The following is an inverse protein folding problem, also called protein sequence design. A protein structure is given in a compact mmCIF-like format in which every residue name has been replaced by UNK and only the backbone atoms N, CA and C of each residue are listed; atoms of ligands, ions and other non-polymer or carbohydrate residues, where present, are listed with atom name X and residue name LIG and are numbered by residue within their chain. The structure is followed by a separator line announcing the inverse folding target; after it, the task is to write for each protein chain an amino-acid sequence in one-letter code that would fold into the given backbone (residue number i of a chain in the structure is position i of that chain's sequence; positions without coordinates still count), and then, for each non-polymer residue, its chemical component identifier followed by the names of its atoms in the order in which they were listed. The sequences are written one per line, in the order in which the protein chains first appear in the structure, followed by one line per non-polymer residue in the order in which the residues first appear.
data_IF_710352046467
#
_entry.id   IF_710352046467
#
_cell.length_a   1.000
_cell.length_b   1.000
_cell.length_c   1.000
_cell.angle_alpha   90.00
_cell.angle_beta   90.00
_cell.angle_gamma   90.00
#
_symmetry.space_group_name_H-M   'P 1'
#
loop_
_entity.id
_entity.type
_entity.pdbx_description
1 polymer ?
#
# COMPACT_ATOMS: atom_id res chain seq x y z
N UNK A 1 18.97 -29.91 -7.37
CA UNK A 1 19.13 -29.10 -5.71
C UNK A 1 18.03 -29.75 -4.97
N UNK A 2 17.69 -29.59 -3.47
CA UNK A 2 16.67 -29.66 -2.58
C UNK A 2 16.26 -28.09 -2.68
N UNK A 3 14.90 -28.47 -2.08
CA UNK A 3 14.63 -27.09 -2.14
C UNK A 3 15.25 -25.94 -0.44
N UNK A 4 15.74 -26.59 0.13
CA UNK A 4 16.75 -26.48 1.66
C UNK A 4 17.71 -25.61 0.53
N UNK A 5 18.35 -25.88 -0.02
CA UNK A 5 19.76 -25.11 -0.53
C UNK A 5 19.19 -24.50 -1.38
N UNK A 6 18.06 -24.41 -2.21
CA UNK A 6 17.67 -23.15 -3.23
C UNK A 6 17.49 -22.18 -2.28
N UNK A 7 16.59 -22.34 -1.40
CA UNK A 7 15.99 -21.15 -0.26
C UNK A 7 17.47 -20.36 0.20
N UNK A 8 18.30 -21.12 0.57
CA UNK A 8 19.24 -20.45 1.31
C UNK A 8 20.38 -19.79 0.51
N UNK A 9 20.36 -20.22 -1.07
CA UNK A 9 21.06 -19.28 -1.72
C UNK A 9 20.44 -18.28 -2.05
N UNK A 10 18.80 -18.31 -2.34
CA UNK A 10 17.82 -17.07 -2.54
C UNK A 10 18.07 -16.05 -1.52
N UNK A 11 17.94 -16.64 -0.26
CA UNK A 11 18.03 -15.64 0.98
C UNK A 11 19.33 -15.15 1.25
N UNK A 12 20.98 -15.81 0.88
CA UNK A 12 21.89 -15.16 0.82
C UNK A 12 20.93 -13.62 -0.14
N UNK A 13 21.21 -13.86 -1.43
CA UNK A 13 21.13 -12.80 -2.26
C UNK A 13 20.21 -11.91 -2.34
N UNK A 14 19.19 -12.24 -1.80
CA UNK A 14 18.33 -11.34 -0.96
C UNK A 14 18.66 -10.22 0.08
N UNK A 15 19.26 -10.70 1.50
CA UNK A 15 19.77 -10.15 2.04
C UNK A 15 21.29 -9.03 1.81
N UNK A 16 22.06 -9.92 0.60
CA UNK A 16 22.94 -8.82 -0.30
C UNK A 16 22.62 -7.51 -1.05
N UNK A 17 21.61 -7.59 -1.70
CA UNK A 17 20.52 -6.64 -2.06
C UNK A 17 19.92 -5.75 -0.81
N UNK A 18 19.10 -6.30 0.63
CA UNK A 18 18.30 -5.98 0.52
C UNK A 18 19.47 -4.56 1.84
N UNK A 19 20.77 -4.94 1.94
CA UNK A 19 21.86 -4.18 2.63
C UNK A 19 22.55 -3.20 1.78
N UNK A 20 22.24 -3.26 0.07
CA UNK A 20 22.65 -2.35 -0.45
C UNK A 20 21.70 -1.33 -0.44
N UNK A 21 20.26 -1.50 -0.76
CA UNK A 21 19.09 -0.90 -0.86
C UNK A 21 19.51 -0.59 0.96
N UNK A 22 19.18 -0.53 1.50
CA UNK A 22 19.23 0.14 2.61
C UNK A 22 20.50 0.88 2.82
N UNK A 23 21.44 0.95 2.33
CA UNK A 23 22.80 1.57 2.37
C UNK A 23 22.97 3.17 1.26
N UNK A 24 21.31 3.10 0.60
CA UNK A 24 20.99 3.88 -0.32
C UNK A 24 19.82 4.72 -0.19
N UNK A 25 19.85 5.69 0.80
CA UNK A 25 18.49 6.42 0.50
C UNK A 25 17.60 6.74 -0.39
N UNK A 26 16.29 6.38 -0.25
CA UNK A 26 15.39 6.39 -1.39
C UNK A 26 14.40 6.57 -0.74
N UNK A 27 14.16 7.88 -0.33
CA UNK A 27 13.19 8.80 0.39
C UNK A 27 12.23 9.32 -1.38
N UNK A 28 10.15 8.68 -0.89
CA UNK A 28 9.20 8.73 -1.83
C UNK A 28 9.73 10.19 -2.82
N UNK A 29 10.00 9.73 -4.25
CA UNK A 29 10.61 11.03 -5.01
C UNK A 29 12.01 11.05 -5.17
N UNK A 30 12.49 10.15 -4.38
CA UNK A 30 14.24 10.47 -4.62
C UNK A 30 14.79 8.76 -4.78
N UNK A 31 14.00 8.02 -5.31
CA UNK A 31 14.19 6.51 -5.38
C UNK A 31 15.43 6.57 -6.53
N UNK A 32 15.72 7.25 -7.33
CA UNK A 32 16.97 7.09 -8.64
C UNK A 32 17.92 6.41 -8.76
N UNK A 33 18.82 6.17 -7.28
CA UNK A 33 19.82 5.44 -7.42
C UNK A 33 19.32 4.12 -6.45
N UNK A 34 18.32 3.85 -5.95
CA UNK A 34 18.20 2.45 -5.35
C UNK A 34 17.56 1.48 -6.98
N UNK A 35 16.85 2.01 -7.80
CA UNK A 35 15.91 2.14 -9.06
C UNK A 35 17.29 1.62 -9.43
N UNK A 36 18.35 1.62 -9.98
CA UNK A 36 19.93 1.48 -10.38
C UNK A 36 20.29 0.26 -9.74
N UNK A 37 20.36 0.36 -8.66
CA UNK A 37 20.64 -1.01 -8.23
C UNK A 37 20.13 -1.99 -8.68
N UNK A 38 18.88 -2.06 -8.82
CA UNK A 38 17.75 -3.06 -9.14
C UNK A 38 18.02 -3.23 -10.48
N UNK A 39 18.12 -2.47 -11.20
CA UNK A 39 18.26 -2.72 -12.39
C UNK A 39 19.55 -3.24 -12.74
N UNK A 40 20.64 -2.75 -12.17
CA UNK A 40 22.08 -3.99 -12.34
C UNK A 40 21.85 -4.98 -11.47
N UNK A 41 21.23 -5.34 -10.73
CA UNK A 41 20.85 -6.62 -9.68
C UNK A 41 20.24 -7.31 -10.84
N UNK A 42 19.68 -6.79 -11.32
CA UNK A 42 18.49 -7.99 -11.88
C UNK A 42 18.93 -8.39 -13.25
N UNK A 43 19.76 -7.21 -14.32
CA UNK A 43 20.91 -7.77 -15.16
C UNK A 43 21.78 -8.45 -14.83
N UNK A 44 22.43 -8.43 -13.71
CA UNK A 44 23.07 -9.37 -12.70
C UNK A 44 23.15 -10.89 -12.70
N UNK A 45 21.64 -10.90 -12.70
CA UNK A 45 20.83 -12.44 -12.77
C UNK A 45 20.02 -12.54 -14.08
N UNK A 46 20.80 -11.95 -15.28
CA UNK A 46 20.37 -12.73 -16.70
C UNK A 46 19.16 -12.35 -17.20
N UNK A 47 17.96 -11.48 -16.78
CA UNK A 47 17.41 -10.79 -16.75
C UNK A 47 17.37 -9.42 -17.67
N UNK A 48 16.33 -9.13 -18.36
CA UNK A 48 16.31 -7.43 -18.81
C UNK A 48 14.98 -6.71 -18.44
N UNK A 49 15.65 -6.02 -17.26
CA UNK A 49 14.64 -5.10 -16.90
C UNK A 49 14.40 -3.81 -17.99
N UNK A 50 13.23 -3.55 -17.09
CA UNK A 50 12.28 -1.97 -17.96
C UNK A 50 12.58 -1.08 -16.53
N UNK A 51 12.65 -0.04 -17.20
CA UNK A 51 12.23 0.98 -16.06
C UNK A 51 11.45 2.24 -16.89
N UNK A 52 10.56 2.54 -16.03
CA UNK A 52 9.99 4.00 -15.79
C UNK A 52 9.80 4.40 -14.91
N UNK A 53 10.79 5.58 -15.25
CA UNK A 53 11.13 6.85 -13.72
C UNK A 53 12.00 6.03 -13.04
N UNK A 54 11.61 5.91 -11.52
CA UNK A 54 11.48 5.00 -10.86
C UNK A 54 11.27 3.51 -10.69
N UNK A 55 10.54 3.30 -11.25
CA UNK A 55 9.59 1.68 -10.87
C UNK A 55 10.49 0.93 -12.25
N UNK A 56 10.73 -0.26 -11.51
CA UNK A 56 11.91 -1.21 -12.09
C UNK A 56 10.58 -2.58 -12.43
N UNK A 57 10.70 -3.36 -13.60
CA UNK A 57 9.71 -4.12 -13.83
C UNK A 57 10.97 -5.08 -14.67
N UNK A 58 10.29 -6.43 -13.98
CA UNK A 58 10.76 -7.64 -15.05
C UNK A 58 9.48 -8.29 -15.69
N UNK A 59 9.08 -9.41 -16.58
CA UNK A 59 8.24 -10.10 -17.25
C UNK A 59 8.77 -11.61 -17.60
N UNK A 60 8.31 -12.49 -17.12
CA UNK A 60 8.72 -13.75 -17.45
C UNK A 60 8.86 -13.70 -18.57
N UNK A 61 10.34 -14.41 -19.42
CA UNK A 61 10.86 -14.32 -20.54
C UNK A 61 9.77 -15.22 -21.52
N UNK A 62 9.24 -16.13 -20.94
CA UNK A 62 8.74 -16.59 -22.06
C UNK A 62 6.82 -16.46 -21.73
N UNK A 63 6.41 -15.25 -22.13
CA UNK A 63 5.35 -14.80 -21.31
C UNK A 63 4.28 -15.31 -22.75
N UNK A 64 2.87 -15.52 -22.17
CA UNK A 64 2.13 -15.81 -23.37
C UNK A 64 0.76 -15.09 -22.94
N UNK A 65 0.22 -14.66 -23.50
CA UNK A 65 -1.09 -13.89 -23.76
C UNK A 65 -2.31 -14.59 -23.55
N UNK A 66 -2.34 -15.85 -23.83
CA UNK A 66 -3.31 -16.73 -23.30
C UNK A 66 -3.60 -17.36 -21.96
N UNK A 67 -2.32 -17.55 -21.19
CA UNK A 67 -2.11 -17.46 -19.79
C UNK A 67 -2.84 -16.01 -18.91
N UNK A 68 -3.47 -16.72 -17.80
CA UNK A 68 -3.44 -15.45 -16.74
C UNK A 68 -2.07 -14.94 -16.02
N UNK A 69 -2.20 -14.17 -15.28
CA UNK A 69 -0.41 -12.81 -15.44
C UNK A 69 -1.17 -12.72 -13.76
N UNK A 70 0.04 -13.25 -12.89
CA UNK A 70 0.26 -12.64 -11.43
C UNK A 70 1.48 -11.15 -11.42
N UNK A 71 0.88 -10.76 -11.27
CA UNK A 71 1.87 -9.24 -10.84
C UNK A 71 2.57 -9.91 -9.44
N UNK A 72 3.92 -9.78 -8.78
CA UNK A 72 4.22 -9.47 -7.65
C UNK A 72 5.26 -8.09 -7.37
N UNK A 73 4.29 -7.33 -6.57
CA UNK A 73 4.66 -6.34 -6.43
C UNK A 73 5.18 -5.63 -4.65
N UNK A 74 6.01 -4.46 -5.16
CA UNK A 74 6.57 -4.21 -3.94
C UNK A 74 7.18 -2.82 -4.08
N UNK A 75 7.22 -2.28 -2.92
CA UNK A 75 7.67 -0.36 -3.46
C UNK A 75 9.31 -0.41 -2.88
N UNK A 76 9.79 0.63 -3.44
CA UNK A 76 11.39 0.95 -2.84
C UNK A 76 11.65 2.05 -2.53
N UNK A 77 10.87 3.00 -2.04
CA UNK A 77 10.92 4.23 -1.66
C UNK A 77 10.79 3.76 -0.14
N UNK A 78 11.12 4.98 1.16
CA UNK A 78 10.96 4.81 2.16
C UNK A 78 10.33 6.20 2.63
N UNK A 79 9.83 6.22 3.57
CA UNK A 79 9.27 7.14 4.36
C UNK A 79 11.04 8.06 4.83
N UNK A 80 10.87 9.31 5.67
CA UNK A 80 12.04 9.84 6.02
C UNK A 80 12.30 9.26 7.49
N UNK A 81 13.45 9.02 7.91
CA UNK A 81 13.93 8.69 9.20
C UNK A 81 13.24 9.66 10.52
N UNK A 82 12.74 9.26 11.50
CA UNK A 82 12.22 9.92 12.17
C UNK A 82 13.40 10.47 13.18
N UNK A 83 13.73 10.78 14.19
CA UNK A 83 14.43 11.56 14.95
C UNK A 83 14.79 11.02 16.23
N UNK A 84 14.36 10.43 16.35
CA UNK A 84 14.38 9.20 17.74
C UNK A 84 15.57 7.75 16.98
N UNK A 85 15.85 8.01 15.57
CA UNK A 85 16.53 6.58 15.47
C UNK A 85 18.04 6.50 16.39
N UNK A 86 18.31 5.47 16.77
CA UNK A 86 19.43 5.40 17.97
C UNK A 86 20.53 4.78 16.77
N UNK A 87 20.46 3.82 15.87
CA UNK A 87 21.16 3.35 14.94
C UNK A 87 21.32 4.10 13.42
N UNK A 88 22.75 4.39 12.83
CA UNK A 88 22.45 5.21 11.24
C UNK A 88 21.29 4.36 10.28
N UNK A 89 19.96 5.16 10.01
CA UNK A 89 19.05 4.52 9.84
C UNK A 89 19.39 3.83 7.59
N UNK A 90 20.69 4.05 7.51
CA UNK A 90 21.05 3.77 6.48
C UNK A 90 22.32 3.29 6.48
N UNK A 91 22.92 2.29 7.61
CA UNK A 91 23.96 1.42 7.85
C UNK A 91 23.43 0.14 8.07
N UNK A 92 23.36 -1.04 7.08
CA UNK A 92 22.87 -2.58 7.82
C UNK A 92 23.61 -2.55 8.71
N UNK A 93 23.14 -2.34 9.67
CA UNK A 93 23.37 -3.32 10.78
C UNK A 93 23.17 -4.82 11.14
N UNK A 94 23.90 -6.04 11.16
CA UNK A 94 23.45 -6.93 11.15
C UNK A 94 23.36 -7.51 13.02
N UNK A 95 22.96 -7.93 14.01
CA UNK A 95 23.07 -8.42 15.36
C UNK A 95 22.27 -9.45 15.34
N UNK A 96 22.72 -10.97 15.23
CA UNK A 96 22.21 -12.14 15.61
C UNK A 96 21.28 -12.39 13.85
N UNK A 97 20.06 -12.53 14.50
CA UNK A 97 18.97 -12.86 13.35
C UNK A 97 18.34 -11.52 13.14
N UNK A 98 18.83 -10.03 13.51
CA UNK A 98 18.27 -9.02 12.97
C UNK A 98 18.72 -8.02 11.80
N UNK A 99 18.43 -7.74 10.93
CA UNK A 99 18.84 -6.55 9.98
C UNK A 99 18.43 -5.84 10.54
N UNK A 100 18.59 -4.12 10.99
CA UNK A 100 18.89 -3.04 11.13
C UNK A 100 18.63 -2.22 10.07
N UNK A 101 17.87 -1.07 9.66
CA UNK A 101 17.98 -0.02 8.68
C UNK A 101 16.53 0.26 8.17
N UNK A 102 16.37 1.46 7.39
CA UNK A 102 15.65 2.01 6.97
C UNK A 102 15.18 1.47 6.00
N UNK A 103 13.57 0.84 5.39
CA UNK A 103 12.95 -0.15 4.81
C UNK A 103 13.40 -1.22 5.12
N UNK A 104 13.63 -1.73 6.00
CA UNK A 104 14.04 -3.00 5.91
C UNK A 104 13.40 -4.47 6.11
N UNK A 105 12.13 -3.23 7.12
CA UNK A 105 10.61 -3.99 6.84
C UNK A 105 10.00 -3.70 6.12
N UNK A 106 9.59 -2.19 5.72
CA UNK A 106 8.32 -1.63 5.12
C UNK A 106 9.67 -0.93 3.51
N UNK A 107 9.24 -1.59 2.53
CA UNK A 107 8.70 -2.67 2.55
C UNK A 107 10.45 -3.51 1.82
N UNK A 108 11.34 -3.38 2.21
CA UNK A 108 12.37 -4.06 1.15
C UNK A 108 12.31 -5.96 1.52
N UNK A 109 12.21 -6.17 2.99
CA UNK A 109 11.91 -7.60 3.08
C UNK A 109 11.02 -8.38 2.16
N UNK A 110 9.80 -7.76 1.73
CA UNK A 110 9.03 -8.24 0.77
C UNK A 110 9.41 -8.22 -0.94
N UNK A 111 10.01 -6.79 -0.84
CA UNK A 111 10.90 -6.42 -1.98
C UNK A 111 11.53 -7.86 -2.63
N UNK A 112 12.89 -8.12 -1.86
CA UNK A 112 13.81 -8.80 -2.21
C UNK A 112 13.64 -10.28 -1.91
N UNK A 113 12.06 -10.62 -1.42
CA UNK A 113 12.16 -12.06 -1.06
C UNK A 113 11.21 -12.36 -2.75
N UNK A 114 10.39 -11.72 -2.85
CA UNK A 114 9.38 -11.82 -4.27
C UNK A 114 10.35 -11.70 -5.66
N UNK A 115 11.46 -10.56 -5.70
CA UNK A 115 12.34 -10.97 -6.54
C UNK A 115 13.21 -12.36 -6.64
N UNK A 116 13.55 -12.41 -5.55
CA UNK A 116 14.01 -14.02 -5.32
C UNK A 116 12.95 -15.20 -6.00
N UNK A 117 11.78 -15.25 -5.55
CA UNK A 117 10.40 -16.21 -5.80
C UNK A 117 10.29 -15.72 -7.30
N UNK A 118 10.17 -14.90 -8.05
CA UNK A 118 10.05 -14.40 -9.31
C UNK A 118 11.51 -15.38 -10.25
N UNK A 119 12.56 -15.60 -9.58
CA UNK A 119 13.69 -15.88 -10.62
C UNK A 119 13.37 -17.25 -10.61
N UNK A 120 12.95 -18.18 -9.30
CA UNK A 120 12.39 -19.43 -9.22
C UNK A 120 11.55 -19.97 -10.01
N UNK A 121 10.33 -18.85 -10.23
CA UNK A 121 8.76 -19.33 -11.01
C UNK A 121 9.14 -19.52 -12.70
N UNK A 122 10.16 -18.22 -13.04
CA UNK A 122 10.53 -18.18 -14.28
C UNK A 122 11.47 -19.08 -14.90
N UNK A 123 12.29 -19.96 -13.54
CA UNK A 123 12.98 -20.72 -14.28
C UNK A 123 12.40 -22.66 -13.81
N UNK A 124 10.93 -22.32 -13.33
CA UNK A 124 9.88 -23.43 -13.61
C UNK A 124 8.82 -23.75 -14.00
N UNK A 125 8.21 -24.36 -15.43
CA UNK A 125 6.95 -23.88 -16.14
C UNK A 125 6.14 -24.09 -15.26
N UNK A 126 5.25 -22.86 -15.15
CA UNK A 126 3.91 -22.12 -14.78
C UNK A 126 2.61 -22.17 -15.71
N UNK A 127 1.87 -22.63 -14.99
CA UNK A 127 0.40 -22.59 -16.06
C UNK A 127 -0.24 -21.02 -16.16
N UNK A 128 0.95 -20.01 -15.83
CA UNK A 128 0.43 -18.66 -15.64
C UNK A 128 2.07 -17.43 -15.92
N UNK A 129 1.64 -16.25 -16.23
CA UNK A 129 2.93 -15.35 -16.29
C UNK A 129 2.94 -14.69 -14.81
N UNK A 130 4.68 -14.75 -14.69
CA UNK A 130 4.82 -13.95 -13.66
C UNK A 130 5.32 -12.78 -13.76
N UNK A 131 4.94 -11.31 -13.50
CA UNK A 131 5.68 -9.90 -13.30
C UNK A 131 6.06 -9.96 -12.02
N UNK A 132 7.54 -9.21 -11.98
CA UNK A 132 7.70 -8.45 -10.67
C UNK A 132 8.00 -7.21 -11.11
N UNK A 133 6.99 -6.45 -10.11
CA UNK A 133 7.21 -4.45 -10.15
C UNK A 133 7.91 -4.27 -9.21
N UNK A 134 9.30 -3.86 -8.66
CA UNK A 134 9.48 -2.41 -7.66
C UNK A 134 9.04 -1.25 -7.78
N UNK A 135 8.21 -1.07 -7.43
CA UNK A 135 7.24 0.56 -7.52
C UNK A 135 8.08 1.74 -6.28
N UNK A 136 7.34 2.87 -6.99
CA UNK A 136 8.71 3.93 -6.47
C UNK A 136 6.80 4.97 -6.37
N UNK A 137 7.21 5.67 -4.70
CA UNK A 137 6.54 6.73 -4.41
C UNK A 137 5.12 6.33 -3.50
N UNK A 138 5.30 4.83 -3.26
CA UNK A 138 3.87 4.39 -2.41
C UNK A 138 3.84 5.17 -1.13
N UNK A 139 5.02 5.58 -1.04
CA UNK A 139 4.90 6.29 0.57
C UNK A 139 3.83 7.73 0.51
N UNK A 140 3.98 7.93 -0.60
CA UNK A 140 3.04 9.35 -0.70
C UNK A 140 2.14 8.97 -1.85
N UNK A 141 1.42 7.64 -2.50
CA UNK A 141 1.07 7.68 -3.12
C UNK A 141 0.58 8.19 -4.35
N UNK A 142 2.30 8.60 -5.08
CA UNK A 142 2.70 9.50 -5.91
C UNK A 142 2.09 9.29 -7.30
N UNK A 143 2.29 9.65 -8.34
CA UNK A 143 1.75 9.78 -9.79
C UNK A 143 2.55 8.95 -10.33
N UNK A 144 4.17 9.19 -9.88
CA UNK A 144 5.26 8.35 -10.41
C UNK A 144 5.62 6.85 -10.24
N UNK A 145 5.01 6.74 -8.68
CA UNK A 145 4.57 5.27 -8.29
C UNK A 145 4.03 4.74 -9.60
N UNK A 146 3.16 3.01 -9.06
CA UNK A 146 2.74 1.88 -9.56
C UNK A 146 1.85 2.83 -10.77
N UNK A 147 1.11 3.67 -10.75
CA UNK A 147 0.43 4.16 -11.17
C UNK A 147 0.68 4.62 -12.72
N UNK A 148 1.92 4.61 -12.63
CA UNK A 148 2.58 5.56 -13.80
C UNK A 148 3.11 4.06 -14.89
N UNK A 149 3.36 2.92 -13.78
CA UNK A 149 3.83 1.33 -14.33
C UNK A 149 2.47 0.64 -15.12
N UNK A 150 1.77 0.69 -14.33
CA UNK A 150 0.66 -0.15 -14.97
C UNK A 150 0.12 -0.20 -15.96
N UNK A 151 -0.63 1.21 -16.67
CA UNK A 151 -0.65 1.42 -18.09
C UNK A 151 0.11 0.50 -19.10
N UNK A 152 1.53 0.37 -18.19
CA UNK A 152 2.52 0.08 -19.38
C UNK A 152 2.86 -1.61 -19.18
N UNK A 153 2.14 -2.33 -18.37
CA UNK A 153 2.06 -3.70 -18.19
C UNK A 153 1.09 -4.68 -19.08
N UNK A 154 1.44 -5.74 -19.35
CA UNK A 154 -0.08 -6.38 -19.74
C UNK A 154 -0.79 -6.52 -18.92
N UNK A 155 -2.11 -7.58 -19.26
CA UNK A 155 -3.28 -7.42 -18.71
C UNK A 155 -2.66 -8.22 -17.11
N UNK A 156 -3.77 -7.89 -15.89
CA UNK A 156 -2.97 -8.31 -15.05
C UNK A 156 -4.35 -9.14 -13.80
N UNK A 157 -4.14 -10.54 -13.97
CA UNK A 157 -5.38 -11.22 -13.16
C UNK A 157 -5.44 -11.10 -11.60
N UNK A 158 -4.51 -11.27 -11.26
CA UNK A 158 -4.32 -11.21 -10.05
C UNK A 158 -2.33 -10.42 -9.37
N UNK A 159 -2.74 -9.79 -8.24
CA UNK A 159 -1.20 -9.18 -7.73
C UNK A 159 -1.40 -10.04 -6.06
N UNK A 160 -0.10 -10.15 -5.92
CA UNK A 160 0.38 -10.17 -4.59
C UNK A 160 1.74 -9.12 -4.61
N UNK A 161 0.98 -7.92 -2.91
CA UNK A 161 2.12 -7.12 -2.62
C UNK A 161 2.67 -7.21 -1.18
N UNK A 162 4.18 -7.05 -1.64
CA UNK A 162 4.97 -7.60 -0.68
C UNK A 162 4.92 -6.62 0.80
N UNK A 163 3.92 -6.16 1.45
CA UNK A 163 3.90 -5.66 2.46
C UNK A 163 4.35 -6.47 3.93
N UNK A 164 4.48 -5.60 4.98
CA UNK A 164 5.11 -6.21 6.29
C UNK A 164 3.70 -7.04 6.79
N UNK A 165 3.22 -8.29 6.33
CA UNK A 165 2.33 -8.68 7.26
C UNK A 165 2.36 -9.74 8.25
N UNK A 166 3.61 -9.98 8.12
CA UNK A 166 3.79 -11.43 9.19
C UNK A 166 3.92 -12.62 8.59
N UNK A 167 3.61 -12.71 7.19
CA UNK A 167 2.80 -13.14 6.45
C UNK A 167 2.09 -14.46 6.64
N UNK A 168 0.98 -13.24 6.77
CA UNK A 168 -0.54 -13.47 7.05
C UNK A 168 -0.85 -12.76 5.74
N UNK A 169 -2.12 -13.43 5.06
CA UNK A 169 -2.69 -12.75 3.99
C UNK A 169 -3.82 -11.41 4.34
N UNK A 170 -3.25 -10.29 4.07
CA UNK A 170 -4.66 -9.44 4.04
C UNK A 170 -5.31 -9.39 2.99
N UNK A 171 -6.35 -9.86 3.08
CA UNK A 171 -7.08 -10.22 1.50
C UNK A 171 -8.20 -8.88 1.51
N UNK A 172 -8.57 -7.93 2.37
CA UNK A 172 -8.71 -6.36 2.12
C UNK A 172 -7.67 -5.76 2.76
N UNK A 173 -8.13 -4.16 2.09
CA UNK A 173 -7.50 -2.62 2.55
C UNK A 173 -8.60 -1.75 2.45
N UNK A 174 -8.65 -0.88 3.26
CA UNK A 174 -9.47 0.21 3.58
C UNK A 174 -9.11 1.11 2.36
N UNK A 175 -9.76 1.87 1.64
CA UNK A 175 -9.92 2.99 0.85
C UNK A 175 -9.13 4.10 1.74
N UNK A 176 -8.89 5.24 0.73
CA UNK A 176 -8.80 6.57 1.31
C UNK A 176 -9.38 7.35 0.66
N UNK A 177 -10.15 8.79 1.21
CA UNK A 177 -10.65 9.95 0.77
C UNK A 177 -10.71 10.94 1.71
N UNK A 178 -10.32 12.39 1.19
CA UNK A 178 -10.42 13.20 2.36
C UNK A 178 -11.14 14.32 1.97
N UNK A 179 -12.16 14.68 2.38
CA UNK A 179 -13.40 15.69 2.08
C UNK A 179 -12.71 17.09 2.95
N UNK A 180 -13.08 18.21 1.70
CA UNK A 180 -12.84 19.49 2.32
C UNK A 180 -14.46 19.89 2.23
N UNK A 181 -14.86 19.96 3.92
CA UNK A 181 -16.10 21.23 4.03
C UNK A 181 -15.97 22.40 4.35
N UNK A 182 -17.04 23.04 3.57
CA UNK A 182 -17.33 24.61 4.13
C UNK A 182 -18.73 24.87 4.12
N UNK A 183 -18.81 25.43 5.51
CA UNK A 183 -19.85 26.64 5.67
C UNK A 183 -19.59 27.96 5.41
N UNK A 184 -20.34 28.65 5.20
CA UNK A 184 -20.26 30.31 4.58
C UNK A 184 -21.30 30.60 5.62
N UNK A 185 -20.34 31.63 6.21
CA UNK A 185 -21.48 32.49 7.22
C UNK A 185 -21.59 34.19 6.13
N UNK A 186 -21.26 35.52 7.27
CA UNK A 186 -21.28 36.42 6.68
C UNK A 186 -20.80 37.62 8.16
N UNK A 187 -19.74 38.32 7.74
CA UNK A 187 -19.10 39.00 8.77
C UNK A 187 -19.73 39.73 9.56
N UNK A 188 -19.51 40.05 10.60
CA UNK A 188 -20.54 41.38 11.72
C UNK A 188 -20.18 41.26 12.79
N UNK A 189 -20.44 42.48 13.39
CA UNK A 189 -19.73 42.80 14.70
C UNK A 189 -20.54 41.69 15.83
N UNK A 190 -20.02 40.82 16.72
CA UNK A 190 -20.59 39.87 17.88
C UNK A 190 -21.51 40.76 18.49
N UNK A 191 -21.45 42.03 18.76
CA UNK A 191 -22.23 42.74 19.61
C UNK A 191 -23.09 43.20 19.18
N UNK A 192 -23.66 42.84 17.58
CA UNK A 192 -24.93 43.94 17.12
C UNK A 192 -25.80 42.70 16.50
N UNK A 193 -25.63 41.46 17.22
CA UNK A 193 -26.67 40.46 15.85
C UNK A 193 -27.03 40.89 15.05
N UNK A 194 -25.42 41.08 14.01
CA UNK A 194 -25.08 41.08 12.62
C UNK A 194 -24.86 40.22 12.24
N UNK A 195 -24.51 39.72 10.70
CA UNK A 195 -23.87 38.67 10.28
C UNK A 195 -24.89 36.94 10.38
N UNK A 196 -23.81 36.10 9.96
CA UNK A 196 -24.24 35.03 9.48
C UNK A 196 -23.16 33.95 10.09
N UNK A 197 -23.22 33.20 11.30
CA UNK A 197 -21.88 32.81 12.46
C UNK A 197 -21.86 30.95 11.29
N UNK A 198 -20.94 31.21 10.70
CA UNK A 198 -20.10 29.89 10.01
C UNK A 198 -20.05 28.94 10.99
N UNK A 199 -19.65 29.14 11.98
CA UNK A 199 -19.95 27.73 13.13
C UNK A 199 -21.01 27.16 13.93
N UNK A 200 -22.15 28.03 13.62
CA UNK A 200 -23.69 27.68 13.53
C UNK A 200 -24.12 27.12 12.47
N UNK A 201 -23.70 27.13 11.49
CA UNK A 201 -24.03 26.57 10.32
C UNK A 201 -23.93 25.39 10.31
N UNK A 202 -22.39 25.18 10.24
CA UNK A 202 -21.91 24.02 9.81
C UNK A 202 -22.29 22.56 10.98
N UNK A 203 -22.68 23.50 12.38
CA UNK A 203 -23.15 22.27 13.73
C UNK A 203 -24.13 21.24 13.13
N UNK A 204 -25.19 21.04 12.19
CA UNK A 204 -25.53 20.00 11.78
C UNK A 204 -25.01 19.41 10.82
N UNK A 205 -24.43 19.86 10.34
CA UNK A 205 -23.20 18.84 9.24
C UNK A 205 -22.63 17.85 9.95
N UNK A 206 -21.87 18.27 11.03
CA UNK A 206 -21.13 18.06 12.26
C UNK A 206 -21.57 16.96 13.02
N UNK A 207 -22.85 17.32 13.48
CA UNK A 207 -23.83 15.73 13.76
C UNK A 207 -23.87 14.73 13.37
N UNK A 208 -24.65 14.97 11.64
CA UNK A 208 -24.43 14.48 10.81
C UNK A 208 -23.53 13.68 10.69
N UNK A 209 -21.95 13.97 10.41
CA UNK A 209 -20.74 13.41 10.08
C UNK A 209 -20.48 12.56 11.26
N UNK A 210 -21.45 12.99 12.66
CA UNK A 210 -20.41 12.04 13.35
C UNK A 210 -21.18 10.91 13.49
N UNK A 211 -22.78 10.93 13.67
CA UNK A 211 -23.99 9.41 14.00
C UNK A 211 -24.36 9.32 12.80
N UNK A 212 -24.14 9.51 11.40
CA UNK A 212 -23.99 8.56 10.16
C UNK A 212 -23.35 7.48 10.12
N UNK A 213 -23.82 6.39 9.26
CA UNK A 213 -23.47 4.85 9.68
C UNK A 213 -23.52 4.54 8.29
N UNK A 214 -22.46 4.02 7.30
CA UNK A 214 -23.04 3.40 6.03
C UNK A 214 -23.28 2.14 6.06
N UNK A 215 -24.56 1.49 5.67
CA UNK A 215 -25.30 0.10 5.67
C UNK A 215 -24.63 -0.99 5.34
N UNK A 216 -23.35 -1.05 4.17
CA UNK A 216 -22.61 -1.99 3.72
C UNK A 216 -21.88 -2.17 4.61
N UNK A 217 -21.35 -3.66 5.27
CA UNK A 217 -20.50 -3.58 6.31
C UNK A 217 -19.52 -4.95 6.23
N UNK A 218 -18.22 -4.88 6.05
CA UNK A 218 -17.56 -5.63 5.64
C UNK A 218 -17.35 -6.87 6.80
N UNK A 219 -17.11 -8.33 6.46
CA UNK A 219 -16.19 -9.01 7.37
C UNK A 219 -14.97 -8.74 7.77
N UNK A 220 -14.22 -8.20 6.63
CA UNK A 220 -12.86 -8.04 7.14
C UNK A 220 -12.67 -6.84 7.20
N UNK A 221 -13.50 -5.44 7.14
CA UNK A 221 -12.70 -4.17 6.95
C UNK A 221 -13.64 -3.55 8.59
N UNK A 222 -14.73 -4.01 8.43
CA UNK A 222 -15.80 -3.53 9.45
C UNK A 222 -16.33 -2.31 8.32
N UNK A 223 -17.29 -1.31 9.31
CA UNK A 223 -17.95 -0.48 8.77
C UNK A 223 -17.14 0.67 7.64
N UNK A 224 -17.24 1.22 6.49
CA UNK A 224 -16.64 2.46 6.33
C UNK A 224 -16.70 3.66 7.23
N UNK A 225 -15.68 4.33 7.57
CA UNK A 225 -15.29 5.17 8.93
C UNK A 225 -15.18 6.44 7.78
N UNK A 226 -15.94 7.72 8.99
CA UNK A 226 -15.66 8.92 8.34
C UNK A 226 -15.15 9.80 9.60
N UNK A 227 -14.15 10.58 9.56
CA UNK A 227 -13.93 11.38 10.87
C UNK A 227 -13.14 12.70 10.47
N UNK A 228 -14.28 13.36 11.38
CA UNK A 228 -13.44 15.37 11.51
C UNK A 228 -12.38 15.14 11.97
N UNK A 229 -11.27 15.79 11.22
CA UNK A 229 -9.94 15.71 12.01
C UNK A 229 -9.18 17.15 11.97
N UNK A 230 -10.04 18.34 11.31
CA UNK A 230 -9.30 19.53 11.53
C UNK A 230 -10.68 20.04 11.19
N UNK A 231 -10.81 21.25 12.10
CA UNK A 231 -11.68 22.22 11.37
C UNK A 231 -11.26 23.46 12.10
N UNK A 232 -11.37 24.51 11.54
CA UNK A 232 -10.78 26.09 11.57
C UNK A 232 -12.00 27.08 11.36
N UNK A 233 -12.32 27.84 12.25
CA UNK A 233 -13.28 29.04 12.31
C UNK A 233 -12.67 30.52 12.77
N UNK A 234 -13.17 31.57 12.67
CA UNK A 234 -12.60 32.77 13.32
C UNK A 234 -11.26 33.22 12.95
N UNK A 235 -11.15 34.73 13.36
CA UNK A 235 -10.28 35.17 13.83
C UNK A 235 -10.13 36.01 14.87
N UNK A 236 -10.98 36.76 15.32
CA UNK A 236 -10.82 37.46 16.63
C UNK A 236 -12.34 37.27 17.20
N UNK A 237 -12.51 37.37 18.47
CA UNK A 237 -13.61 37.07 19.51
C UNK A 237 -14.79 38.26 19.38
N UNK A 238 -14.75 39.43 18.75
CA UNK A 238 -15.50 40.56 18.24
C UNK A 238 -16.04 40.17 17.17
N UNK A 239 -15.93 39.32 16.04
CA UNK A 239 -16.19 39.09 14.65
C UNK A 239 -16.98 38.14 14.53
N UNK A 240 -18.05 38.04 13.49
CA UNK A 240 -18.71 37.13 13.31
C UNK A 240 -17.83 36.02 12.45
N UNK A 241 -17.79 34.96 12.55
CA UNK A 241 -16.99 34.63 11.37
C UNK A 241 -17.93 34.37 10.32
N UNK A 242 -17.47 34.43 9.23
CA UNK A 242 -18.10 34.29 7.97
C UNK A 242 -17.73 32.94 7.11
N UNK A 243 -16.80 32.04 7.65
CA UNK A 243 -16.35 30.84 7.13
C UNK A 243 -15.63 29.83 8.03
N UNK A 244 -16.42 28.42 7.94
CA UNK A 244 -15.68 27.47 8.92
C UNK A 244 -15.72 26.13 8.07
N UNK A 245 -14.51 25.81 8.30
CA UNK A 245 -13.72 24.64 7.28
C UNK A 245 -13.53 23.89 8.33
N UNK A 246 -13.73 22.39 7.67
CA UNK A 246 -13.48 21.10 7.90
C UNK A 246 -12.70 20.29 6.62
N UNK A 247 -11.56 19.40 7.67
CA UNK A 247 -11.66 18.30 7.06
C UNK A 247 -12.29 16.85 7.56
N UNK A 248 -12.29 15.95 6.33
CA UNK A 248 -12.96 14.72 6.93
C UNK A 248 -11.93 13.79 6.36
N UNK A 249 -11.52 12.80 7.39
CA UNK A 249 -11.17 11.26 6.85
C UNK A 249 -11.75 10.18 6.52
N UNK A 250 -11.85 9.80 5.74
CA UNK A 250 -13.18 8.61 4.78
C UNK A 250 -12.41 7.63 4.50
N UNK A 251 -12.33 6.61 5.09
CA UNK A 251 -11.78 4.98 4.96
C UNK A 251 -12.62 4.21 4.51
N UNK A 252 -13.30 3.97 3.28
CA UNK A 252 -14.08 2.61 2.50
C UNK A 252 -13.79 1.80 3.09
N UNK A 253 -14.91 0.83 2.80
CA UNK A 253 -14.52 -0.48 2.71
C UNK A 253 -14.67 -1.08 1.09
N UNK A 254 -14.57 -2.63 0.56
CA UNK A 254 -14.42 -3.11 -0.32
C UNK A 254 -16.06 -2.92 -0.85
N UNK A 255 -16.99 -2.40 -0.55
CA UNK A 255 -18.30 -2.26 -0.65
C UNK A 255 -19.03 -1.02 -1.50
N UNK A 256 -17.79 -0.15 -1.06
CA UNK A 256 -17.93 0.97 -1.72
C UNK A 256 -17.00 2.03 -2.32
N UNK A 257 -17.55 2.60 -3.78
CA UNK A 257 -16.73 3.52 -4.74
C UNK A 257 -16.54 4.50 -3.21
N UNK A 258 -15.25 5.33 -3.60
CA UNK A 258 -15.29 6.34 -2.99
C UNK A 258 -15.95 7.62 -3.42
N UNK A 259 -16.28 7.50 -4.60
CA UNK A 259 -17.42 8.42 -5.34
C UNK A 259 -19.10 8.24 -5.01
N UNK A 260 -19.14 7.05 -4.73
CA UNK A 260 -20.46 6.80 -4.07
C UNK A 260 -20.73 7.35 -2.87
N UNK A 261 -19.22 7.09 -1.75
CA UNK A 261 -19.58 7.33 -0.53
C UNK A 261 -19.77 8.99 -0.59
N UNK A 262 -18.71 9.96 -1.52
CA UNK A 262 -18.64 11.50 -1.92
C UNK A 262 -20.46 11.89 -1.84
N UNK A 263 -21.28 11.20 -2.63
CA UNK A 263 -22.18 11.64 -3.20
C UNK A 263 -23.59 11.60 -2.26
N UNK A 264 -23.16 10.65 -1.22
CA UNK A 264 -24.16 10.34 -0.09
C UNK A 264 -23.76 11.73 0.90
N UNK A 265 -22.68 11.74 1.01
CA UNK A 265 -22.52 12.68 2.14
C UNK A 265 -22.91 14.00 1.55
N UNK A 266 -22.90 14.53 0.16
CA UNK A 266 -22.88 15.72 -0.29
C UNK A 266 -24.47 15.96 -0.92
N UNK A 267 -25.19 14.87 -0.34
CA UNK A 267 -26.23 14.77 -0.51
C UNK A 267 -26.99 15.46 1.16
N UNK A 268 -26.28 15.36 1.91
CA UNK A 268 -26.92 15.29 2.85
C UNK A 268 -26.53 16.47 3.86
N UNK A 269 -25.36 16.87 3.24
CA UNK A 269 -24.47 18.16 4.05
C UNK A 269 -25.36 19.72 3.57
N UNK A 270 -25.46 20.59 4.30
CA UNK A 270 -25.87 22.01 3.58
C UNK A 270 -24.64 22.60 3.50
N UNK A 271 -23.18 22.57 4.03
CA UNK A 271 -22.04 23.27 3.21
C UNK A 271 -21.69 22.69 2.28
N UNK A 272 -20.67 23.36 1.52
CA UNK A 272 -19.95 23.12 0.04
C UNK A 272 -19.26 22.05 0.29
N UNK A 273 -18.92 20.44 -0.06
CA UNK A 273 -18.52 19.70 -0.11
C UNK A 273 -17.50 19.35 -1.01
N UNK A 274 -16.09 18.75 -1.38
CA UNK A 274 -15.32 18.88 -2.56
C UNK A 274 -14.22 17.66 -1.82
N UNK A 275 -14.04 16.40 -2.51
CA UNK A 275 -13.13 15.50 -2.51
C UNK A 275 -11.95 15.94 -2.90
N UNK A 276 -10.34 15.60 -2.31
CA UNK A 276 -9.45 15.93 -2.88
C UNK A 276 -8.86 15.23 -3.93
N UNK A 277 -9.26 13.38 -3.70
CA UNK A 277 -9.33 12.54 -4.59
C UNK A 277 -10.36 12.01 -4.67
N UNK A 278 -10.55 11.02 -5.62
CA UNK A 278 -11.18 9.69 -5.30
C UNK A 278 -10.26 8.35 -5.29
N UNK A 279 -8.97 8.53 -5.83
CA UNK A 279 -8.10 7.66 -6.58
C UNK A 279 -7.66 6.37 -5.35
N UNK A 280 -7.63 6.43 -4.17
CA UNK A 280 -7.13 5.61 -3.60
C UNK A 280 -8.37 4.63 -2.82
N UNK A 281 -8.92 3.71 -4.01
CA UNK A 281 -9.83 2.90 -3.38
C UNK A 281 -9.60 1.36 -2.28
N UNK A 282 -10.76 1.27 -1.62
CA UNK A 282 -11.10 0.05 -1.36
C UNK A 282 -10.07 -1.16 -1.95
N UNK A 283 -9.48 -2.42 -2.16
CA UNK A 283 -8.52 -2.65 -2.42
C UNK A 283 -9.66 -4.36 -1.64
N UNK A 284 -9.80 -5.50 -2.65
CA UNK A 284 -10.14 -6.90 -2.05
C UNK A 284 -9.71 -8.16 -2.86
N UNK A 285 -9.94 -9.34 -2.50
CA UNK A 285 -9.85 -10.54 -3.34
C UNK A 285 -10.83 -11.82 -2.74
N UNK A 286 -11.22 -12.02 -3.36
CA UNK A 286 -12.27 -13.13 -3.01
C UNK A 286 -12.04 -14.17 -2.29
N UNK A 287 -12.25 -14.59 -0.87
CA UNK A 287 -11.95 -15.03 0.21
C UNK A 287 -12.02 -16.89 -0.57
N UNK A 288 -12.74 -16.90 -1.87
CA UNK A 288 -12.47 -18.26 -2.48
C UNK A 288 -11.69 -18.42 -3.79
N UNK A 289 -11.06 -17.26 -4.16
CA UNK A 289 -9.85 -17.27 -4.91
C UNK A 289 -8.23 -18.90 -4.69
N UNK A 290 -8.15 -19.25 -5.49
CA UNK A 290 -6.96 -20.16 -5.26
C UNK A 290 -5.68 -19.53 -4.58
N UNK A 291 -5.27 -18.37 -4.67
CA UNK A 291 -4.33 -18.09 -3.71
C UNK A 291 -4.93 -18.10 -2.14
N UNK A 292 -5.89 -17.45 -1.51
CA UNK A 292 -6.22 -17.46 -0.73
C UNK A 292 -6.91 -18.53 -0.12
N UNK A 293 -7.55 -19.20 -0.96
CA UNK A 293 -7.60 -20.75 -0.22
C UNK A 293 -6.26 -22.10 0.02
N UNK A 294 -5.22 -21.46 -1.10
CA UNK A 294 -4.21 -22.13 -0.70
C UNK A 294 -3.08 -21.28 0.50
N UNK A 295 -3.64 -20.54 1.18
CA UNK A 295 -2.64 -19.88 2.22
C UNK A 295 -3.55 -20.11 3.34
N UNK A 296 -5.01 -20.22 3.54
CA UNK A 296 -5.95 -20.99 4.34
C UNK A 296 -5.22 -22.25 4.50
N UNK A 297 -4.92 -23.01 3.67
CA UNK A 297 -4.14 -24.91 3.23
C UNK A 297 -2.98 -24.47 4.30
N UNK A 298 -2.57 -23.14 4.13
CA UNK A 298 -1.15 -23.93 4.58
C UNK A 298 -0.91 -23.45 6.00
N UNK A 299 -2.25 -22.96 6.81
CA UNK A 299 -2.45 -22.65 8.08
C UNK A 299 -2.25 -21.17 8.47
N UNK A 300 -2.22 -20.10 7.24
CA UNK A 300 -2.60 -18.91 6.88
C UNK A 300 -4.13 -18.30 7.37
N UNK A 301 -3.81 -17.51 8.41
CA UNK A 301 -5.48 -16.66 8.71
C UNK A 301 -5.50 -15.14 7.80
N UNK A 302 -6.48 -15.43 7.03
CA UNK A 302 -6.75 -14.38 6.26
C UNK A 302 -7.33 -12.88 7.06
N UNK A 303 -6.97 -11.82 6.94
CA UNK A 303 -7.39 -10.50 7.80
C UNK A 303 -7.73 -9.16 6.48
N UNK A 304 -8.09 -8.32 7.31
CA UNK A 304 -8.26 -6.88 6.48
C UNK A 304 -7.36 -6.10 6.86
N UNK A 305 -6.94 -5.30 6.26
CA UNK A 305 -5.78 -4.50 6.77
C UNK A 305 -6.18 -3.19 6.95
N UNK A 306 -5.98 -2.24 7.83
CA UNK A 306 -6.49 -1.10 7.91
C UNK A 306 -5.13 -0.11 7.70
N UNK A 307 -4.24 -0.18 6.97
CA UNK A 307 -3.10 0.53 6.24
C UNK A 307 -3.14 0.42 4.48
N UNK A 308 -2.70 1.34 4.48
CA UNK A 308 -3.29 1.54 2.32
C UNK A 308 -2.08 0.91 1.62
N UNK A 309 -1.89 0.51 0.76
CA UNK A 309 -0.95 0.05 -0.18
C UNK A 309 -0.44 0.52 -1.83
N UNK A 310 0.11 -0.36 -2.24
CA UNK A 310 -0.12 0.07 -3.91
C UNK A 310 -1.16 -0.22 -4.71
N UNK A 311 -1.79 -1.32 -3.89
CA UNK A 311 -3.66 -2.30 -4.13
C UNK A 311 -4.32 -1.09 -4.24
N UNK A 312 -4.85 0.18 -3.27
CA UNK A 312 -5.39 1.05 -3.74
C UNK A 312 -5.65 1.62 -4.98
N UNK A 313 -4.67 1.35 -6.30
CA UNK A 313 -4.00 1.97 -7.35
C UNK A 313 -4.39 0.25 -8.35
N UNK A 314 -4.97 -0.39 -7.85
CA UNK A 314 -5.06 -1.40 -9.22
C UNK A 314 -6.81 -1.81 -8.51
N UNK A 315 -6.55 -2.32 -9.93
CA UNK A 315 -8.32 -2.37 -10.48
C UNK A 315 -8.45 -3.86 -10.41
N UNK A 316 -7.82 -4.69 -10.48
CA UNK A 316 -7.86 -6.28 -10.22
C UNK A 316 -7.50 -7.11 -8.96
N UNK A 317 -8.25 -7.85 -8.48
CA UNK A 317 -8.15 -8.73 -7.43
C UNK A 317 -6.32 -8.49 -6.80
N UNK A 318 -6.53 -8.72 -5.74
CA UNK A 318 -5.10 -8.33 -5.23
C UNK A 318 -4.96 -8.62 -3.51
N UNK A 319 -3.85 -9.28 -2.57
CA UNK A 319 -3.78 -9.67 -1.48
C UNK A 319 -2.29 -9.10 -0.71
N UNK A 320 -1.92 -8.41 0.37
CA UNK A 320 -1.07 -8.67 1.05
C UNK A 320 -0.52 -9.45 1.10
N UNK A 321 1.14 -9.87 1.61
CA UNK A 321 1.43 -11.04 1.71
C UNK A 321 3.20 -10.49 1.89
N UNK A 322 3.45 -10.72 3.06
CA UNK A 322 4.92 -10.03 3.01
C UNK A 322 5.46 -10.38 4.90
N UNK A 323 6.90 -11.06 4.77
CA UNK A 323 8.00 -10.67 5.64
C UNK A 323 7.83 -9.55 6.73
N UNK A 324 7.94 -9.64 7.63
CA UNK A 324 8.23 -8.33 8.83
C UNK A 324 6.87 -7.69 9.68
N UNK A 325 6.48 -7.06 9.99
CA UNK A 325 5.39 -6.91 11.08
C UNK A 325 4.93 -5.14 11.25
N UNK A 326 3.92 -4.96 10.54
CA UNK A 326 3.40 -3.88 10.16
C UNK A 326 3.50 -2.50 11.53
N UNK A 327 3.57 -3.16 12.53
CA UNK A 327 4.06 -2.55 13.82
C UNK A 327 5.91 -2.04 13.82
N UNK A 328 6.64 -2.64 12.80
CA UNK A 328 8.07 -1.98 12.68
C UNK A 328 8.11 -0.65 11.51
N UNK A 329 7.11 -0.53 10.95
CA UNK A 329 6.98 0.27 9.73
C UNK A 329 6.60 1.70 10.85
N UNK A 330 7.78 2.52 9.85
CA UNK A 330 7.65 4.17 10.37
C UNK A 330 8.24 4.20 11.80
N UNK A 331 8.60 3.78 12.00
CA UNK A 331 9.32 3.64 13.93
C UNK A 331 11.04 3.59 13.43
N UNK A 332 11.76 4.26 14.46
CA UNK A 332 12.79 4.29 14.80
C UNK A 332 13.77 2.74 14.77
N UNK A 333 14.74 2.73 14.45
CA UNK A 333 15.63 1.45 15.07
C UNK A 333 14.70 0.25 14.05
N UNK A 334 13.94 0.61 12.95
CA UNK A 334 13.34 -0.52 12.16
C UNK A 334 14.42 -1.45 11.49
N UNK A 335 13.56 -2.35 11.76
CA UNK A 335 14.19 -4.00 11.69
C UNK A 335 13.74 -5.03 10.86
N UNK A 336 13.94 -5.94 10.12
CA UNK A 336 13.82 -7.13 9.64
C UNK A 336 14.37 -8.58 10.51
N UNK A 337 13.72 -9.39 10.37
CA UNK A 337 14.62 -10.93 10.69
C UNK A 337 15.38 -11.60 9.23
N UNK A 338 16.43 -11.85 9.59
CA UNK A 338 16.99 -12.76 8.21
C UNK A 338 15.78 -13.88 8.34
N UNK A 339 15.85 -15.08 9.64
CA UNK A 339 14.95 -15.44 9.14
C UNK A 339 13.20 -15.53 8.73
N UNK A 340 12.84 -13.96 8.94
CA UNK A 340 11.57 -13.72 8.38
C UNK A 340 11.85 -13.93 6.71
N UNK A 341 12.89 -13.09 6.34
CA UNK A 341 13.22 -13.46 4.79
C UNK A 341 13.48 -14.43 4.24
N UNK A 342 14.13 -15.78 5.05
CA UNK A 342 14.05 -17.15 4.72
C UNK A 342 12.53 -17.69 4.55
N UNK A 343 12.04 -18.13 5.33
CA UNK A 343 10.73 -18.28 5.42
C UNK A 343 9.25 -17.85 4.95
N UNK A 344 9.53 -16.68 4.43
CA UNK A 344 9.19 -15.60 3.35
C UNK A 344 8.99 -16.34 2.23
N UNK A 345 10.36 -16.83 1.37
CA UNK A 345 10.82 -17.25 0.26
C UNK A 345 10.25 -18.33 0.12
N UNK A 346 10.54 -19.04 1.30
CA UNK A 346 9.64 -20.76 1.47
C UNK A 346 8.37 -20.98 1.08
N UNK A 347 7.85 -19.82 1.71
CA UNK A 347 6.20 -20.45 2.00
C UNK A 347 5.80 -19.77 0.68
N UNK A 348 6.31 -18.52 -0.29
CA UNK A 348 6.02 -18.17 -1.38
C UNK A 348 6.30 -19.01 -2.71
N UNK A 349 7.59 -19.80 -2.60
CA UNK A 349 7.61 -20.64 -3.37
C UNK A 349 6.69 -21.73 -3.10
N UNK A 350 5.90 -22.23 -2.16
CA UNK A 350 5.15 -23.18 -1.68
C UNK A 350 3.52 -22.83 -2.38
N UNK A 351 3.31 -20.95 -2.17
CA UNK A 351 2.06 -20.56 -2.18
C UNK A 351 1.93 -20.70 -4.34
N UNK A 352 3.38 -20.16 -4.34
CA UNK A 352 2.93 -20.05 -5.73
C UNK A 352 3.24 -21.34 -7.16
N UNK A 353 4.04 -21.80 -6.56
CA UNK A 353 4.56 -23.04 -7.56
C UNK A 353 3.08 -24.10 -8.01
N UNK A 354 3.12 -23.87 -9.54
CA UNK A 354 2.06 -25.22 -9.97
C UNK A 354 0.41 -24.77 -9.31
N UNK A 355 0.55 -23.21 -9.18
CA UNK A 355 -1.38 -22.87 -8.67
C UNK A 355 -1.76 -22.29 -9.65
N UNK A 356 -3.16 -22.73 -9.85
CA UNK A 356 -4.23 -22.15 -10.92
C UNK A 356 -4.51 -21.36 -10.72
N UNK A 357 -4.17 -20.24 -11.53
CA UNK A 357 -4.68 -18.86 -11.35
C UNK A 357 -5.71 -18.59 -12.42
N UNK A 358 -7.14 -18.20 -11.90
CA UNK A 358 -8.09 -18.00 -12.84
C UNK A 358 -8.33 -16.46 -14.20
N UNK A 359 -8.21 -16.92 -15.12
CA UNK A 359 -8.54 -15.74 -15.89
C UNK A 359 -9.46 -14.99 -15.63
N UNK A 360 -9.46 -13.51 -15.52
CA UNK A 360 -10.23 -12.39 -15.48
C UNK A 360 -10.66 -12.01 -16.97
N UNK A 361 -10.31 -12.29 -17.79
CA UNK A 361 -10.32 -11.84 -19.17
C UNK A 361 -11.08 -12.74 -20.15
#
# INVERSE_FOLDING_TARGET
MTNDSICKEYTRDAITLLKQLIATPSVSRNEEKAADILVDTITGYGFTPVREGNNVWIMDPQYDKQRPTLLLNAHIDTVKAVASWTKNPFEPVVEGDILYGLGSNDCGGGLVSLLQVFRYLVSHPQQYNVIFLASAEEEVSGENGIRRALPLLPPIDVAVVGEPTGMQPAIAEKGLMVLDVKAHGKSGHAARNEGVNAIYEILDDLVWLRNHRFSKVSDFLGETKMSVTVIHAGTQHNVVPDLCELVVDVRTNEFYKNEEVFEEVRQHLKSEVSARSFRLHSSHIDPQHPLVQRCVAMGMVPFGSPTLSDQALMSFPSLKLGPGESSRSHAADEFIKISEIEKAIGVYLQLFDGIVIPSTI
#
